data_IF_238303239074
#
_entry.id   IF_238303239074
#
_cell.length_a   1.000
_cell.length_b   1.000
_cell.length_c   1.000
_cell.angle_alpha   90.00
_cell.angle_beta   90.00
_cell.angle_gamma   90.00
#
_symmetry.space_group_name_H-M   'P 1'
#
loop_
_entity.id
_entity.type
_entity.pdbx_description
1 polymer ?
#
# COMPACT_ATOMS: atom_id res chain seq x y z
N UNK A 1 -2.44 -18.71 -60.61
CA UNK A 1 -2.39 -17.10 -59.98
C UNK A 1 -3.16 -17.07 -58.80
N UNK A 2 -2.73 -16.80 -57.85
CA UNK A 2 -3.10 -16.51 -56.23
C UNK A 2 -3.95 -15.50 -56.17
N UNK A 3 -5.75 -15.58 -55.84
CA UNK A 3 -6.75 -15.07 -56.01
C UNK A 3 -6.19 -14.25 -54.57
N UNK A 4 -5.77 -12.84 -54.59
CA UNK A 4 -5.75 -11.81 -53.09
C UNK A 4 -6.96 -11.35 -53.56
N UNK A 5 -7.72 -11.82 -52.18
CA UNK A 5 -8.93 -10.98 -51.84
C UNK A 5 -8.51 -10.26 -50.57
N UNK A 6 -8.40 -8.18 -51.36
CA UNK A 6 -8.26 -7.99 -49.86
C UNK A 6 -9.26 -7.49 -49.57
N UNK A 7 -8.93 -6.90 -48.29
CA UNK A 7 -10.29 -6.45 -47.17
C UNK A 7 -10.67 -5.21 -47.74
N UNK A 8 -12.43 -5.31 -47.60
CA UNK A 8 -13.08 -3.91 -48.53
C UNK A 8 -12.77 -3.11 -46.69
N UNK A 9 -12.99 -1.56 -46.92
CA UNK A 9 -12.90 -0.28 -46.34
C UNK A 9 -14.38 -0.73 -45.31
N UNK A 10 -15.88 -0.78 -45.88
CA UNK A 10 -16.77 -1.26 -45.01
C UNK A 10 -16.21 -2.27 -44.23
N UNK A 11 -15.68 -3.50 -44.45
CA UNK A 11 -15.46 -4.96 -43.59
C UNK A 11 -14.43 -4.07 -42.24
N UNK A 12 -13.73 -3.33 -42.35
CA UNK A 12 -13.09 -2.63 -41.57
C UNK A 12 -13.72 -1.52 -40.52
N UNK A 13 -14.57 -0.73 -41.17
CA UNK A 13 -15.27 0.01 -40.48
C UNK A 13 -16.30 -0.55 -39.52
N UNK A 14 -16.96 -1.66 -39.45
CA UNK A 14 -18.09 -2.46 -39.06
C UNK A 14 -17.06 -2.81 -37.81
N UNK A 15 -15.51 -3.55 -37.90
CA UNK A 15 -15.40 -4.11 -36.95
C UNK A 15 -14.86 -3.17 -35.90
N UNK A 16 -14.01 -2.00 -36.22
CA UNK A 16 -13.93 -1.00 -35.40
C UNK A 16 -15.19 -0.18 -34.56
N UNK A 17 -16.35 0.04 -35.10
CA UNK A 17 -17.62 0.41 -34.44
C UNK A 17 -18.31 -0.69 -33.71
N UNK A 18 -17.88 -2.16 -33.90
CA UNK A 18 -18.15 -3.43 -32.90
C UNK A 18 -16.77 -3.32 -31.89
N UNK A 19 -16.00 -3.25 -31.66
CA UNK A 19 -14.83 -2.43 -31.11
C UNK A 19 -14.73 -1.74 -30.18
N UNK A 20 -15.43 -0.58 -30.89
CA UNK A 20 -15.54 0.50 -29.85
C UNK A 20 -16.71 0.93 -29.00
N UNK A 21 -17.78 -0.01 -29.14
CA UNK A 21 -18.89 -0.04 -28.81
C UNK A 21 -18.51 -1.10 -26.96
N UNK A 22 -18.12 -2.38 -27.43
CA UNK A 22 -17.03 -3.27 -26.39
C UNK A 22 -16.42 -1.94 -25.38
N UNK A 23 -15.78 -1.95 -26.01
CA UNK A 23 -14.75 -0.77 -25.47
C UNK A 23 -14.95 0.22 -24.27
N UNK A 24 -16.00 1.14 -24.92
CA UNK A 24 -17.12 2.05 -24.07
C UNK A 24 -17.73 1.82 -22.84
N UNK A 25 -18.37 0.09 -22.86
CA UNK A 25 -18.55 -0.30 -21.41
C UNK A 25 -17.96 -1.12 -21.04
N UNK A 26 -16.51 -1.79 -21.64
CA UNK A 26 -15.21 -2.32 -20.70
C UNK A 26 -14.79 -1.68 -20.24
N UNK A 27 -14.12 -0.34 -20.77
CA UNK A 27 -12.87 0.34 -20.21
C UNK A 27 -13.51 1.34 -18.21
N UNK A 28 -15.12 1.46 -18.05
CA UNK A 28 -14.96 2.25 -17.10
C UNK A 28 -15.14 0.64 -15.97
N UNK A 29 -15.68 0.06 -16.61
CA UNK A 29 -15.59 -1.29 -15.51
C UNK A 29 -14.10 -1.54 -14.68
N UNK A 30 -13.34 -1.70 -15.80
CA UNK A 30 -11.87 -2.02 -15.46
C UNK A 30 -10.96 -0.84 -14.96
N UNK A 31 -11.32 0.31 -15.03
CA UNK A 31 -10.90 1.30 -14.09
C UNK A 31 -11.44 0.88 -12.88
N UNK A 32 -12.28 1.03 -12.61
CA UNK A 32 -13.11 0.60 -11.12
C UNK A 32 -12.39 -0.50 -10.66
N UNK A 33 -12.10 -1.95 -12.02
CA UNK A 33 -11.26 -2.63 -10.96
C UNK A 33 -10.13 -2.84 -10.46
N UNK A 34 -9.29 -2.01 -11.37
CA UNK A 34 -7.97 -1.59 -10.85
C UNK A 34 -8.12 -0.73 -9.76
N UNK A 35 -8.81 0.10 -9.60
CA UNK A 35 -8.56 0.82 -8.08
C UNK A 35 -9.34 0.31 -7.20
N UNK A 36 -9.86 -0.75 -6.91
CA UNK A 36 -10.66 -1.74 -6.55
C UNK A 36 -8.98 -2.58 -5.95
N UNK A 37 -8.19 -2.97 -6.89
CA UNK A 37 -7.52 -3.71 -6.47
C UNK A 37 -5.96 -3.14 -6.10
N UNK A 38 -5.97 -1.80 -6.54
CA UNK A 38 -4.63 -0.90 -5.73
C UNK A 38 -5.52 -0.79 -3.85
N UNK A 39 -6.54 -0.73 -4.00
CA UNK A 39 -7.39 -0.23 -2.66
C UNK A 39 -6.68 -1.65 -1.48
N UNK A 40 -7.08 -3.15 -2.13
CA UNK A 40 -6.67 -4.32 -1.64
C UNK A 40 -5.24 -4.24 -1.84
N UNK A 41 -4.12 -3.75 -2.56
CA UNK A 41 -3.04 -4.10 -2.11
C UNK A 41 -2.59 -3.36 -1.01
N UNK A 42 -3.03 -1.41 -0.94
CA UNK A 42 -2.63 -0.99 -0.23
C UNK A 42 -2.78 -1.16 1.68
N UNK A 43 -4.62 -2.00 1.76
CA UNK A 43 -4.62 -2.71 3.04
C UNK A 43 -3.62 -3.87 3.34
N UNK A 44 -3.84 -4.62 2.02
CA UNK A 44 -2.44 -5.97 2.08
C UNK A 44 -1.25 -4.74 2.86
N UNK A 45 -0.39 -4.02 2.22
CA UNK A 45 0.39 -3.59 2.99
C UNK A 45 0.56 -2.98 4.29
N UNK A 46 -0.42 -2.64 4.62
CA UNK A 46 -0.76 -2.32 6.27
C UNK A 46 -0.76 -3.35 6.94
N UNK A 47 -0.76 -4.23 6.69
CA UNK A 47 -1.45 -5.80 7.53
C UNK A 47 0.57 -6.31 7.10
N UNK A 48 1.41 -6.18 6.37
CA UNK A 48 2.29 -6.72 5.70
C UNK A 48 3.05 -6.28 6.96
N UNK A 49 2.54 -4.65 7.10
CA UNK A 49 3.67 -3.83 8.44
C UNK A 49 3.53 -4.35 9.84
N UNK A 50 2.26 -4.24 10.12
CA UNK A 50 1.47 -4.88 11.15
C UNK A 50 2.29 -5.99 11.34
N UNK A 51 2.40 -6.89 10.70
CA UNK A 51 2.73 -8.14 11.29
C UNK A 51 4.21 -7.71 11.21
N UNK A 52 5.51 -6.89 10.85
CA UNK A 52 6.86 -6.63 10.50
C UNK A 52 6.93 -6.37 11.78
N UNK A 53 6.25 -5.37 12.22
CA UNK A 53 6.37 -4.41 13.30
C UNK A 53 5.97 -5.28 14.63
N UNK A 54 4.94 -6.29 14.48
CA UNK A 54 5.01 -7.63 15.63
C UNK A 54 6.29 -8.23 15.94
N UNK A 55 6.78 -8.72 14.69
CA UNK A 55 7.94 -9.40 15.11
C UNK A 55 9.05 -9.19 15.26
N UNK A 56 9.38 -7.20 14.44
CA UNK A 56 10.35 -6.68 15.42
C UNK A 56 10.82 -6.33 16.74
N UNK A 57 9.28 -5.90 17.18
CA UNK A 57 8.87 -5.10 18.91
C UNK A 57 9.67 -6.98 19.19
N UNK A 58 8.50 -7.85 18.90
CA UNK A 58 9.06 -9.14 19.87
C UNK A 58 10.75 -9.38 19.98
N UNK A 59 11.31 -9.84 18.37
CA UNK A 59 12.73 -10.07 18.63
C UNK A 59 13.86 -9.21 18.24
N UNK A 60 13.58 -8.07 18.13
CA UNK A 60 14.78 -7.61 17.38
C UNK A 60 14.69 -6.12 19.08
N UNK A 61 13.81 -5.50 19.14
CA UNK A 61 13.21 -4.04 19.74
C UNK A 61 12.94 -4.06 20.98
N UNK A 62 13.36 -5.28 21.97
CA UNK A 62 12.70 -5.44 23.39
C UNK A 62 11.28 -4.93 23.59
N UNK A 63 10.63 -5.46 22.78
CA UNK A 63 8.99 -4.47 22.82
C UNK A 63 8.66 -3.02 22.24
N UNK A 64 9.85 -2.81 21.54
CA UNK A 64 9.38 -1.24 21.00
C UNK A 64 9.06 -1.28 19.70
N UNK A 65 8.92 -0.34 18.82
CA UNK A 65 8.81 -0.67 17.48
C UNK A 65 9.83 0.02 16.76
N UNK A 66 9.10 -0.05 15.26
CA UNK A 66 10.34 0.55 14.23
C UNK A 66 9.83 1.94 13.62
N UNK A 67 10.46 3.22 14.00
CA UNK A 67 9.70 4.76 14.38
C UNK A 67 9.45 4.82 12.68
N UNK A 68 10.12 3.98 11.59
CA UNK A 68 10.35 4.19 9.90
C UNK A 68 10.25 3.21 9.36
N UNK A 69 9.70 3.08 8.10
CA UNK A 69 9.76 2.00 7.20
C UNK A 69 10.49 1.25 7.15
N UNK A 70 11.80 2.23 6.95
CA UNK A 70 13.26 1.50 6.38
C UNK A 70 14.13 1.13 7.51
N UNK A 71 13.30 1.23 8.37
CA UNK A 71 14.60 -0.22 9.42
C UNK A 71 13.84 -0.88 10.25
N UNK A 72 12.46 -1.33 9.15
CA UNK A 72 11.79 -2.81 9.36
C UNK A 72 12.88 -3.21 7.83
N UNK A 73 12.92 -2.61 6.72
CA UNK A 73 13.61 -2.95 5.55
C UNK A 73 15.08 -3.27 6.08
N UNK A 74 15.64 -3.13 6.79
CA UNK A 74 16.96 -3.29 7.66
C UNK A 74 17.11 -4.51 8.38
N UNK A 75 17.91 -6.17 8.15
CA UNK A 75 17.53 -6.78 9.21
C UNK A 75 18.66 -6.89 10.21
N UNK A 76 18.95 -7.71 11.08
CA UNK A 76 20.21 -7.17 11.73
C UNK A 76 21.30 -7.99 10.94
N UNK A 77 22.73 -7.78 11.84
CA UNK A 77 24.07 -8.24 10.54
C UNK A 77 23.85 -10.04 10.85
N UNK A 78 23.85 -9.92 8.95
CA UNK A 78 23.91 -11.56 8.61
C UNK A 78 22.60 -12.15 8.89
N UNK A 79 21.14 -11.19 8.92
CA UNK A 79 19.62 -11.91 8.93
C UNK A 79 18.81 -11.19 7.98
N UNK A 80 17.72 -11.26 7.31
CA UNK A 80 16.89 -11.03 6.92
C UNK A 80 16.00 -9.82 7.57
N UNK A 81 15.62 -9.06 6.52
CA UNK A 81 14.48 -7.61 6.48
C UNK A 81 13.08 -8.00 7.13
N UNK A 82 12.65 -7.48 7.87
CA UNK A 82 11.41 -7.83 8.54
C UNK A 82 10.19 -7.84 7.82
N UNK A 83 10.39 -6.99 6.39
CA UNK A 83 9.69 -6.61 5.38
C UNK A 83 10.18 -6.40 4.35
N UNK A 84 9.41 -6.60 3.27
CA UNK A 84 10.33 -7.24 1.76
C UNK A 84 10.67 -5.52 1.41
N UNK A 85 11.53 -6.17 0.58
CA UNK A 85 12.54 -4.55 -0.25
C UNK A 85 11.10 -3.42 -1.17
N UNK A 86 10.10 -4.09 -1.58
CA UNK A 86 9.41 -3.05 -2.41
C UNK A 86 8.65 -2.57 -0.94
N UNK A 87 8.47 -2.58 -0.05
CA UNK A 87 8.04 -1.50 1.32
C UNK A 87 9.27 -1.12 1.86
N UNK A 88 10.07 -2.18 2.42
CA UNK A 88 11.13 -1.54 3.22
C UNK A 88 12.43 -0.98 2.68
N UNK A 89 12.49 -0.74 1.56
CA UNK A 89 13.78 0.32 0.51
C UNK A 89 13.64 1.79 1.22
N UNK A 90 12.84 2.12 1.35
CA UNK A 90 12.94 3.93 1.96
C UNK A 90 11.64 3.83 3.10
N UNK A 91 11.42 5.04 3.69
CA UNK A 91 10.63 5.48 4.61
C UNK A 91 9.17 5.62 4.14
N UNK A 92 9.05 5.80 2.49
CA UNK A 92 7.90 6.24 2.02
C UNK A 92 8.47 5.06 0.83
N UNK A 93 7.08 3.73 0.73
CA UNK A 93 7.07 3.25 -0.76
C UNK A 93 5.71 3.63 -1.67
N UNK A 94 6.31 3.48 -2.61
CA UNK A 94 5.04 3.86 -3.84
C UNK A 94 4.64 2.05 -4.46
N UNK A 95 3.24 1.54 -3.99
CA UNK A 95 3.07 0.42 -4.22
C UNK A 95 1.75 0.35 -4.86
N UNK A 96 1.55 -0.44 -6.18
CA UNK A 96 0.06 -0.18 -6.49
C UNK A 96 -0.59 1.22 -6.78
N UNK A 97 0.12 2.09 -6.70
CA UNK A 97 -0.80 3.27 -6.72
C UNK A 97 -0.64 4.09 -5.33
N UNK A 98 -0.13 3.42 -4.26
CA UNK A 98 -0.88 4.30 -3.11
C UNK A 98 0.72 4.43 -2.79
N UNK A 99 0.87 5.65 -1.86
CA UNK A 99 2.10 5.67 -1.02
C UNK A 99 1.86 5.39 0.20
N UNK A 100 2.91 4.55 0.33
CA UNK A 100 2.46 3.68 2.23
C UNK A 100 3.75 4.56 3.04
N UNK A 101 3.48 4.69 4.13
CA UNK A 101 4.47 5.38 5.17
C UNK A 101 3.89 4.45 6.98
N UNK A 102 5.08 5.17 7.32
CA UNK A 102 5.18 4.10 8.99
C UNK A 102 5.35 5.88 9.55
N UNK A 103 4.82 5.97 10.92
CA UNK A 103 5.72 7.18 11.58
C UNK A 103 5.14 6.67 13.13
N UNK A 104 6.46 6.54 14.39
CA UNK A 104 5.89 6.27 15.99
C UNK A 104 5.98 7.45 16.58
N UNK A 105 5.60 7.38 18.01
CA UNK A 105 6.01 8.50 18.82
C UNK A 105 7.51 7.87 19.52
N UNK A 106 8.57 8.18 19.70
CA UNK A 106 9.89 8.78 19.78
C UNK A 106 10.24 7.65 20.73
N UNK A 107 10.88 6.67 20.90
CA UNK A 107 11.48 5.80 22.10
C UNK A 107 12.94 5.83 21.83
N UNK A 108 13.22 6.12 23.39
CA UNK A 108 15.38 5.85 23.36
C UNK A 108 15.49 4.17 23.25
N UNK A 109 16.27 3.07 22.59
CA UNK A 109 17.16 1.86 22.59
C UNK A 109 17.51 1.98 21.82
N UNK A 110 18.36 0.73 21.57
CA UNK A 110 18.81 -0.06 20.29
C UNK A 110 18.63 -1.28 20.25
N UNK A 111 18.18 -1.30 18.65
CA UNK A 111 17.22 -3.07 17.96
C UNK A 111 18.52 -3.75 17.45
N UNK A 112 17.99 -5.22 17.41
CA UNK A 112 18.95 -6.09 16.86
C UNK A 112 19.95 -5.35 15.80
N UNK A 113 19.38 -4.76 14.68
CA UNK A 113 19.62 -4.17 13.18
C UNK A 113 20.25 -2.86 13.53
N UNK A 114 20.63 -2.48 15.06
CA UNK A 114 21.82 -1.25 15.13
C UNK A 114 21.35 -0.05 15.24
N UNK A 115 19.30 0.20 15.04
CA UNK A 115 18.81 1.13 15.01
C UNK A 115 18.39 1.89 16.29
N UNK A 116 18.74 2.97 16.44
CA UNK A 116 18.03 3.79 17.59
C UNK A 116 16.98 4.83 17.93
N UNK A 117 16.08 5.14 16.26
CA UNK A 117 15.19 5.62 16.24
C UNK A 117 14.12 4.52 15.99
N UNK A 118 13.31 4.20 17.78
CA UNK A 118 12.59 2.97 17.64
C UNK A 118 11.34 3.97 18.26
N UNK A 119 10.37 2.94 18.35
CA UNK A 119 8.94 4.12 18.74
C UNK A 119 8.38 2.93 19.89
N UNK A 120 7.39 3.71 20.71
CA UNK A 120 6.61 3.45 21.50
C UNK A 120 5.36 2.66 21.63
N UNK A 121 4.92 3.08 19.95
CA UNK A 121 3.78 3.01 19.31
C UNK A 121 3.75 3.54 17.76
N UNK A 122 3.30 3.04 17.08
CA UNK A 122 3.38 3.33 15.80
C UNK A 122 2.26 3.28 14.88
N UNK A 123 2.03 4.30 13.76
CA UNK A 123 1.15 4.07 13.14
C UNK A 123 1.33 3.94 11.43
N UNK A 124 0.71 3.60 10.30
CA UNK A 124 1.40 3.49 9.02
C UNK A 124 -0.26 3.97 8.32
N UNK A 125 0.38 4.63 7.57
CA UNK A 125 -1.19 4.85 6.06
C UNK A 125 -0.35 4.38 4.89
N UNK A 126 -2.02 4.82 4.10
CA UNK A 126 -1.59 4.06 2.57
C UNK A 126 -2.71 5.40 1.95
N UNK A 127 -1.54 6.56 1.44
CA UNK A 127 -2.47 7.35 0.21
C UNK A 127 -2.57 7.23 -0.82
N UNK A 128 -3.86 7.44 -1.79
CA UNK A 128 -3.59 7.40 -2.97
C UNK A 128 -2.60 8.94 -3.53
N UNK A 129 -1.96 7.97 -4.78
CA UNK A 129 -0.66 8.88 -5.33
C UNK A 129 -1.36 9.84 -6.25
N UNK A 130 -2.91 9.41 -6.94
CA UNK A 130 -3.78 10.04 -7.23
C UNK A 130 -5.74 9.95 -7.19
N UNK A 131 -6.38 10.53 -7.67
CA UNK A 131 -7.82 9.58 -8.24
C UNK A 131 -7.95 8.47 -8.75
N UNK A 132 -7.33 8.97 -9.62
CA UNK A 132 -7.09 7.39 -11.01
C UNK A 132 -6.69 6.47 -10.48
N UNK A 133 -5.67 6.38 -9.39
CA UNK A 133 -5.19 5.50 -8.79
C UNK A 133 -5.88 4.58 -7.32
N UNK A 134 -6.75 5.29 -6.68
CA UNK A 134 -7.50 4.87 -5.63
C UNK A 134 -8.28 6.71 -5.40
N UNK A 135 -9.12 6.19 -4.13
CA UNK A 135 -10.12 7.00 -3.79
C UNK A 135 -10.92 7.65 -1.89
N UNK A 136 -9.84 6.42 -1.84
CA UNK A 136 -10.11 5.74 -0.60
C UNK A 136 -8.62 6.41 0.25
N UNK A 137 -8.33 6.30 1.62
CA UNK A 137 -7.31 6.58 2.36
C UNK A 137 -7.12 5.61 3.67
N UNK A 138 -6.07 5.05 3.85
CA UNK A 138 -6.25 3.61 4.58
C UNK A 138 -5.22 3.99 5.76
N UNK A 139 -5.07 3.35 7.11
CA UNK A 139 -4.47 3.63 7.84
C UNK A 139 -4.68 2.64 8.94
N UNK A 140 -3.55 2.09 9.80
CA UNK A 140 -3.45 1.09 10.74
C UNK A 140 -2.44 1.51 11.84
N UNK A 141 -2.76 1.39 12.89
CA UNK A 141 -1.57 1.61 14.58
C UNK A 141 -1.35 -0.02 14.97
N UNK A 142 -1.09 0.35 16.08
CA UNK A 142 -0.52 -0.49 17.02
C UNK A 142 -1.84 -1.33 17.41
N UNK A 143 -2.86 -0.81 17.38
CA UNK A 143 -3.96 -2.01 17.65
C UNK A 143 -4.44 -3.05 16.74
N UNK A 144 -3.76 -2.82 15.71
CA UNK A 144 -4.11 -3.70 14.65
C UNK A 144 -5.01 -3.65 13.47
N UNK A 145 -5.99 -2.54 13.87
CA UNK A 145 -7.57 -2.38 13.05
C UNK A 145 -7.44 -1.48 12.13
N UNK A 146 -7.52 -1.79 11.12
CA UNK A 146 -7.54 -0.85 9.48
C UNK A 146 -8.23 -0.01 9.74
N UNK A 147 -8.42 1.17 9.41
CA UNK A 147 -9.23 2.18 8.96
C UNK A 147 -9.25 2.86 7.71
N UNK A 148 -10.88 2.75 7.19
CA UNK A 148 -10.87 4.26 5.59
C UNK A 148 -11.47 5.10 6.47
N UNK A 149 -11.01 6.16 5.16
CA UNK A 149 -10.98 7.37 5.24
C UNK A 149 -11.52 7.76 3.71
N UNK A 150 -11.92 9.27 3.76
CA UNK A 150 -11.45 10.31 2.49
C UNK A 150 -10.23 11.10 2.31
N UNK A 151 -10.07 11.20 3.46
CA UNK A 151 -8.85 11.88 3.56
C UNK A 151 -7.08 11.31 4.58
N UNK A 152 -6.07 11.46 4.61
CA UNK A 152 -4.73 11.14 5.04
C UNK A 152 -4.76 11.24 6.32
N UNK A 153 -4.36 9.69 6.92
CA UNK A 153 -4.27 9.47 8.59
C UNK A 153 -3.06 9.83 9.02
N UNK A 154 -1.70 9.95 8.24
CA UNK A 154 -0.57 10.28 8.69
C UNK A 154 -0.51 11.43 9.76
N UNK A 155 -1.93 11.67 10.09
CA UNK A 155 -1.42 12.67 11.57
C UNK A 155 -2.38 11.93 13.11
N UNK A 156 -2.39 10.24 12.51
CA UNK A 156 -3.34 9.07 13.49
C UNK A 156 -2.42 8.92 14.95
N UNK A 157 -3.57 8.81 16.01
CA UNK A 157 -2.49 8.24 17.05
C UNK A 157 -1.56 6.99 16.62
N UNK A 158 -0.61 6.77 17.68
CA UNK A 158 -0.40 5.19 17.14
C UNK A 158 -1.48 4.13 18.25
N UNK A 159 -2.44 4.71 18.74
CA UNK A 159 -3.07 4.12 19.54
C UNK A 159 -4.45 3.99 20.16
N UNK A 160 -4.98 5.15 19.30
CA UNK A 160 -6.63 5.30 19.17
C UNK A 160 -7.12 5.55 18.00
N UNK A 161 -8.11 5.27 17.97
CA UNK A 161 -9.13 5.41 16.70
C UNK A 161 -8.69 6.88 16.34
N UNK A 162 -8.54 6.71 14.81
CA UNK A 162 -8.33 7.93 14.08
C UNK A 162 -9.46 8.73 13.74
N UNK A 163 -9.77 10.16 14.03
CA UNK A 163 -10.58 11.09 13.87
C UNK A 163 -10.70 11.05 12.22
N UNK A 164 -12.38 10.64 11.49
CA UNK A 164 -12.95 10.32 10.76
C UNK A 164 -12.68 9.08 9.85
N UNK A 165 -11.93 8.30 10.70
CA UNK A 165 -11.73 6.77 10.06
C UNK A 165 -12.65 6.05 10.55
N UNK A 166 -13.20 5.23 8.94
CA UNK A 166 -14.35 3.91 9.75
C UNK A 166 -13.28 2.66 9.57
N UNK A 167 -13.74 2.21 11.01
CA UNK A 167 -13.09 0.60 10.91
C UNK A 167 -13.72 -0.38 9.66
N UNK A 168 -12.48 -0.93 9.20
CA UNK A 168 -12.96 -2.22 7.91
C UNK A 168 -12.68 -3.45 8.57
N UNK A 169 -11.69 -3.45 9.72
CA UNK A 169 -11.42 -5.01 9.98
C UNK A 169 -10.30 -4.41 11.54
#
# INVERSE_FOLDING_TARGET
>A
MRNQKGFTLIELLIVVAIIGIIAAIAVPGLLRARISGNEASAIGSLRAISSAQSTFSASCANGMYASSMDILGTGPSGGSAFISPDLGAAATATKSGYSVSLAGTSATGTACNGSTALASGYHSWANPVSSSTGTRYFGSNTTGTIWQSTSTLSGMSDTATPSGGTAIQ
#
